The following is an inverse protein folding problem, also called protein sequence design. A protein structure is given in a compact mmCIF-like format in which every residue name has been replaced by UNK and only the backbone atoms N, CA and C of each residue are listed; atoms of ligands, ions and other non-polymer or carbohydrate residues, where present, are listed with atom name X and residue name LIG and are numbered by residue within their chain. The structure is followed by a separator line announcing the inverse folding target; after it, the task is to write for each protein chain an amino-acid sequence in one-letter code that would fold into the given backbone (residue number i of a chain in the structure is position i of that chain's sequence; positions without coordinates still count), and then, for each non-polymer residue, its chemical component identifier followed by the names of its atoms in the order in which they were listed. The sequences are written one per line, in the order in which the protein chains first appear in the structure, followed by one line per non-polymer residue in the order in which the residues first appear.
data_IF_458791275789
#
_entry.id   IF_458791275789
#
_cell.length_a   1.000
_cell.length_b   1.000
_cell.length_c   1.000
_cell.angle_alpha   90.00
_cell.angle_beta   90.00
_cell.angle_gamma   90.00
#
_symmetry.space_group_name_H-M   'P 1'
#
loop_
_entity.id
_entity.type
_entity.pdbx_description
1 polymer ?
#
# COMPACT_ATOMS: atom_id res chain seq x y z
N UNK A 1 -6.21 2.49 28.09
CA UNK A 1 -7.51 3.55 28.00
C UNK A 1 -7.24 3.44 26.36
N UNK A 2 -8.36 3.47 25.67
CA UNK A 2 -9.27 3.65 24.29
C UNK A 2 -8.88 4.98 23.88
N UNK A 3 -8.36 4.98 22.77
CA UNK A 3 -8.34 5.85 22.26
C UNK A 3 -9.38 6.41 21.63
N UNK A 4 -10.52 6.25 22.04
CA UNK A 4 -12.01 7.06 21.43
C UNK A 4 -11.64 8.21 20.44
N UNK A 5 -12.18 8.38 19.32
CA UNK A 5 -12.67 8.94 18.18
C UNK A 5 -11.12 8.58 17.64
N UNK A 6 -10.21 8.33 17.57
CA UNK A 6 -8.74 8.15 16.87
C UNK A 6 -8.88 6.61 16.34
N UNK A 7 -9.36 6.04 16.85
CA UNK A 7 -9.16 4.22 16.06
C UNK A 7 -10.63 3.67 15.83
N UNK A 8 -11.16 3.48 14.81
CA UNK A 8 -12.28 2.88 14.00
C UNK A 8 -11.79 1.09 14.59
N UNK A 9 -12.61 0.50 15.12
CA UNK A 9 -12.74 -0.71 14.51
C UNK A 9 -13.41 -1.49 13.75
N UNK A 10 -13.32 -2.22 12.50
CA UNK A 10 -13.54 -2.46 11.72
C UNK A 10 -12.79 -3.61 10.56
N UNK A 11 -13.60 -3.93 9.60
CA UNK A 11 -12.46 -4.25 8.56
C UNK A 11 -11.93 -3.15 7.42
N UNK A 12 -11.08 -3.43 6.92
CA UNK A 12 -10.71 -1.44 6.43
C UNK A 12 -11.03 -2.14 5.13
N UNK A 13 -10.74 -2.83 4.33
CA UNK A 13 -10.73 -3.81 2.72
C UNK A 13 -12.33 -3.86 2.58
N UNK A 14 -13.18 -3.06 3.02
CA UNK A 14 -14.56 -2.69 2.86
C UNK A 14 -14.83 -1.44 3.21
N UNK A 15 -13.98 -0.81 4.00
CA UNK A 15 -14.39 0.41 3.86
C UNK A 15 -14.63 1.49 2.69
N UNK A 16 -15.40 2.48 2.62
CA UNK A 16 -15.45 3.27 1.71
C UNK A 16 -14.94 4.74 2.22
N UNK A 17 -13.89 5.30 1.55
CA UNK A 17 -13.28 6.57 1.40
C UNK A 17 -14.49 7.77 2.08
N UNK A 18 -13.83 8.71 3.21
CA UNK A 18 -15.05 9.83 3.38
C UNK A 18 -14.63 10.55 2.26
N UNK A 19 -15.92 11.74 2.22
CA UNK A 19 -15.59 12.62 1.25
C UNK A 19 -14.41 13.48 1.55
N UNK A 20 -14.13 13.40 2.93
CA UNK A 20 -13.11 14.53 3.22
C UNK A 20 -11.83 13.10 3.45
N UNK A 21 -10.97 12.89 2.29
CA UNK A 21 -9.93 12.09 2.39
C UNK A 21 -8.82 12.16 3.28
N UNK A 22 -7.45 11.85 3.25
CA UNK A 22 -6.68 12.47 4.16
C UNK A 22 -4.97 13.13 2.83
N UNK A 23 -4.27 13.63 3.65
CA UNK A 23 -3.20 14.56 2.82
C UNK A 23 -2.32 13.65 3.02
N UNK A 24 -1.97 13.04 3.83
CA UNK A 24 -1.00 11.65 4.18
C UNK A 24 -1.87 10.31 4.55
N UNK A 25 -1.53 9.46 4.39
CA UNK A 25 -1.55 7.90 4.61
C UNK A 25 -0.20 7.27 5.10
N UNK A 26 -0.07 6.74 5.91
CA UNK A 26 1.00 5.82 6.64
C UNK A 26 0.38 4.76 6.94
N UNK A 27 1.11 3.61 6.71
CA UNK A 27 0.95 2.24 7.36
C UNK A 27 2.28 1.01 6.70
N UNK A 28 1.96 0.13 7.44
CA UNK A 28 2.54 -1.37 7.47
C UNK A 28 1.68 -1.93 7.87
N UNK A 29 0.80 -2.42 6.18
CA UNK A 29 -0.28 -3.46 6.42
C UNK A 29 0.02 -4.77 6.39
N UNK A 30 -0.43 -5.81 6.53
CA UNK A 30 -0.55 -7.25 6.87
C UNK A 30 0.63 -7.69 5.95
N UNK A 31 0.99 -8.67 5.80
CA UNK A 31 1.97 -9.76 5.30
C UNK A 31 1.12 -10.49 5.05
N UNK A 32 1.30 -11.44 3.14
CA UNK A 32 0.83 -12.58 2.87
C UNK A 32 -0.86 -12.31 2.00
N UNK A 33 -1.21 -13.61 1.70
CA UNK A 33 -2.69 -13.73 1.30
C UNK A 33 -3.67 -13.87 1.60
N UNK A 34 -4.61 -13.21 1.03
CA UNK A 34 -6.37 -13.46 1.45
C UNK A 34 -7.29 -14.16 0.68
N UNK A 35 -7.88 -14.87 1.17
CA UNK A 35 -9.24 -15.30 0.70
C UNK A 35 -9.80 -14.11 0.36
N UNK A 36 -10.96 -13.53 -0.66
CA UNK A 36 -11.69 -12.59 -0.67
C UNK A 36 -12.99 -13.20 -1.43
N UNK A 37 -14.07 -12.78 -1.14
CA UNK A 37 -15.34 -13.43 -1.82
C UNK A 37 -15.42 -11.73 -2.78
N UNK A 38 -16.48 -12.50 -3.17
CA UNK A 38 -16.72 -11.98 -4.99
C UNK A 38 -16.59 -10.52 -4.50
N UNK A 39 -17.60 -9.97 -3.64
CA UNK A 39 -17.47 -8.07 -3.86
C UNK A 39 -16.63 -7.30 -4.14
N UNK A 40 -15.17 -8.50 -2.86
CA UNK A 40 -14.22 -7.60 -2.31
C UNK A 40 -13.47 -7.80 -3.49
N UNK A 41 -13.18 -8.60 -3.98
CA UNK A 41 -12.57 -9.04 -5.01
C UNK A 41 -12.68 -8.03 -6.22
N UNK A 42 -14.07 -7.98 -6.56
CA UNK A 42 -14.36 -7.34 -7.50
C UNK A 42 -14.40 -5.44 -7.01
N UNK A 43 -14.47 -5.09 -5.86
CA UNK A 43 -14.06 -3.69 -5.67
C UNK A 43 -12.56 -3.80 -6.10
N UNK A 44 -11.70 -4.48 -5.55
CA UNK A 44 -10.00 -4.20 -5.73
C UNK A 44 -9.66 -4.99 -6.98
N UNK A 45 -10.35 -5.07 -8.51
CA UNK A 45 -10.13 -6.18 -9.53
C UNK A 45 -9.14 -5.25 -10.39
N UNK A 46 -9.32 -3.74 -9.85
CA UNK A 46 -8.07 -2.99 -10.55
C UNK A 46 -6.41 -3.10 -10.00
N UNK A 47 -6.25 -3.64 -9.23
CA UNK A 47 -4.78 -3.39 -8.38
C UNK A 47 -4.59 -4.86 -8.58
N UNK A 48 -5.71 -5.67 -8.29
CA UNK A 48 -5.34 -7.16 -8.44
C UNK A 48 -4.88 -8.14 -9.62
N UNK A 49 -4.29 -9.11 -9.28
CA UNK A 49 -3.70 -10.17 -10.44
C UNK A 49 -3.57 -11.43 -9.96
N UNK A 50 -3.73 -12.91 -10.14
CA UNK A 50 -4.16 -13.72 -10.12
C UNK A 50 -4.41 -13.41 -7.97
N UNK A 51 -3.54 -14.20 -7.03
CA UNK A 51 -4.01 -14.05 -5.58
C UNK A 51 -3.75 -12.16 -5.08
N UNK A 52 -4.49 -12.55 -4.15
CA UNK A 52 -4.75 -11.45 -3.39
C UNK A 52 -4.09 -11.54 -2.22
N UNK A 53 -2.44 -10.55 -2.55
CA UNK A 53 -1.99 -10.21 -1.74
C UNK A 53 -1.95 -8.67 -0.77
N UNK A 54 -2.24 -8.98 0.78
CA UNK A 54 -3.14 -7.91 1.72
C UNK A 54 -2.16 -6.80 1.81
N UNK A 55 -0.83 -6.61 1.71
CA UNK A 55 -0.23 -5.01 1.32
C UNK A 55 -0.61 -4.60 -0.20
N UNK A 56 -0.63 -5.69 -1.35
CA UNK A 56 -1.43 -5.12 -2.00
C UNK A 56 -2.82 -4.49 -2.22
N UNK A 57 -3.50 -5.14 -1.58
CA UNK A 57 -4.93 -4.86 -1.44
C UNK A 57 -5.05 -3.20 -0.65
N UNK A 58 -3.83 -2.99 0.76
CA UNK A 58 -3.95 -1.78 1.26
C UNK A 58 -2.99 -0.71 0.77
N UNK A 59 -2.53 -0.88 -0.08
CA UNK A 59 -1.91 -0.04 -1.52
C UNK A 59 -2.82 0.73 -1.88
N UNK A 60 -4.12 -0.08 -2.79
CA UNK A 60 -4.88 0.32 -3.31
C UNK A 60 -6.28 1.07 -2.34
N UNK A 61 -6.36 0.35 -1.37
CA UNK A 61 -7.27 1.20 -0.61
C UNK A 61 -6.34 2.63 0.12
N UNK A 62 -5.38 2.70 0.66
CA UNK A 62 -4.60 3.93 0.51
C UNK A 62 -4.87 5.07 -0.45
N UNK A 63 -4.53 4.21 -1.91
CA UNK A 63 -5.19 5.15 -3.05
C UNK A 63 -6.97 5.73 -3.25
N UNK A 64 -7.63 4.89 -2.67
CA UNK A 64 -8.83 5.28 -2.63
C UNK A 64 -8.49 6.26 -1.25
N UNK A 65 -8.18 6.19 -0.14
CA UNK A 65 -8.10 7.21 0.95
C UNK A 65 -7.21 8.66 0.73
N UNK A 66 -6.52 9.16 -0.15
CA UNK A 66 -5.41 9.67 -0.29
C UNK A 66 -6.28 10.67 -1.47
N UNK A 67 -6.03 12.28 -1.11
CA UNK A 67 -6.47 12.88 -1.98
C UNK A 67 -5.37 13.26 -2.95
N UNK A 68 -5.95 13.56 -4.35
CA UNK A 68 -5.00 14.39 -5.17
C UNK A 68 -4.03 15.71 -4.55
N UNK A 69 -3.21 15.27 -4.64
CA UNK A 69 -1.53 16.39 -3.88
C UNK A 69 -0.92 15.54 -2.77
N UNK A 70 -2.25 14.21 -2.34
CA UNK A 70 -1.34 13.86 -0.87
C UNK A 70 -0.20 12.78 -1.28
N UNK A 71 0.18 12.44 0.12
CA UNK A 71 1.28 11.41 0.24
C UNK A 71 1.00 10.33 0.67
N UNK A 72 1.42 9.01 0.17
CA UNK A 72 1.26 7.55 0.85
C UNK A 72 2.54 7.21 1.08
N UNK A 73 2.72 6.82 2.39
CA UNK A 73 4.19 5.78 2.87
C UNK A 73 3.85 4.90 3.32
N UNK A 74 4.40 4.01 2.82
CA UNK A 74 4.12 1.96 2.94
C UNK A 74 5.46 1.67 3.42
N UNK A 75 5.47 0.90 4.01
CA UNK A 75 5.90 -0.13 4.63
C UNK A 75 6.03 -1.52 3.83
N UNK A 76 6.30 -2.32 2.65
CA UNK A 76 5.93 -3.37 2.06
C UNK A 76 7.00 -4.33 1.75
N UNK A 77 7.25 -5.64 1.74
CA UNK A 77 7.84 -6.66 0.87
C UNK A 77 8.05 -6.08 -0.41
N UNK A 78 9.31 -5.83 -0.50
CA UNK A 78 10.11 -6.04 -1.53
C UNK A 78 9.75 -6.52 -3.19
N UNK A 79 8.84 -7.54 -2.97
CA UNK A 79 8.32 -8.28 -4.03
C UNK A 79 7.09 -7.85 -4.86
N UNK A 80 7.02 -6.51 -4.46
CA UNK A 80 5.88 -5.89 -5.37
C UNK A 80 6.67 -5.08 -6.69
N UNK A 81 7.73 -5.09 -6.59
CA UNK A 81 8.61 -4.07 -7.50
C UNK A 81 8.63 -5.03 -8.17
N UNK A 82 8.84 -6.37 -8.80
CA UNK A 82 9.55 -7.27 -9.60
C UNK A 82 8.13 -8.45 -9.91
N UNK A 83 7.69 -8.44 -8.61
CA UNK A 83 6.23 -9.80 -8.74
C UNK A 83 5.08 -9.78 -9.89
N UNK A 84 4.74 -11.06 -10.31
CA UNK A 84 3.62 -10.69 -11.64
C UNK A 84 2.38 -10.31 -10.83
N UNK A 85 2.37 -10.77 -9.78
CA UNK A 85 1.10 -10.58 -8.77
C UNK A 85 0.99 -9.04 -8.68
N UNK A 86 1.96 -8.56 -8.69
CA UNK A 86 1.77 -6.99 -8.55
C UNK A 86 1.66 -6.04 -10.05
N UNK A 87 1.69 -6.63 -11.19
CA UNK A 87 2.04 -6.05 -11.96
C UNK A 87 0.41 -4.43 -12.39
N UNK A 88 -0.87 -5.67 -11.94
CA UNK A 88 -2.03 -4.47 -12.17
C UNK A 88 -1.41 -3.32 -11.12
N UNK A 89 -1.25 -3.42 -9.93
CA UNK A 89 -0.90 -2.16 -9.01
C UNK A 89 0.14 -1.52 -9.22
N UNK A 90 1.38 -2.07 -9.86
CA UNK A 90 2.25 -1.17 -10.02
C UNK A 90 1.74 -0.19 -11.97
N UNK A 91 0.77 -0.67 -12.57
CA UNK A 91 0.50 0.25 -13.46
C UNK A 91 -0.56 0.92 -12.87
N UNK A 92 -1.17 1.04 -11.72
CA UNK A 92 -1.91 1.39 -11.48
C UNK A 92 -1.43 2.70 -10.14
N UNK A 93 -0.26 2.17 -9.95
CA UNK A 93 0.79 3.02 -8.75
C UNK A 93 1.11 4.57 -10.31
N UNK A 94 2.03 3.89 -11.20
CA UNK A 94 2.07 4.65 -12.29
C UNK A 94 1.60 5.36 -13.13
N UNK A 95 0.34 5.08 -13.27
CA UNK A 95 -0.54 6.14 -13.70
C UNK A 95 -1.17 7.18 -13.02
N UNK A 96 -1.70 6.74 -11.52
CA UNK A 96 -2.16 7.29 -10.28
C UNK A 96 -1.44 7.99 -9.33
N UNK A 97 -0.34 7.38 -8.80
CA UNK A 97 0.68 8.07 -7.54
C UNK A 97 1.98 7.35 -7.83
N UNK A 98 2.34 8.13 -9.15
CA UNK A 98 4.38 7.15 -9.07
C UNK A 98 4.73 7.21 -7.85
N UNK A 99 5.52 6.58 -7.70
CA UNK A 99 6.32 6.36 -6.43
C UNK A 99 7.36 7.61 -6.59
N UNK A 100 8.00 8.43 -5.20
CA UNK A 100 8.64 9.62 -5.09
C UNK A 100 10.35 9.02 -4.66
N UNK A 101 9.91 8.30 -3.41
CA UNK A 101 11.45 7.56 -2.69
C UNK A 101 11.25 5.91 -2.26
N UNK A 102 12.20 5.19 -2.97
CA UNK A 102 11.99 3.86 -2.50
C UNK A 102 13.02 3.49 -1.57
N UNK A 103 13.44 3.42 -0.50
CA UNK A 103 14.02 2.81 0.39
C UNK A 103 14.57 1.59 0.61
N UNK A 104 15.14 0.91 0.65
CA UNK A 104 14.97 -0.85 1.04
C UNK A 104 16.10 -0.84 2.50
N UNK A 105 15.16 -1.27 3.37
CA UNK A 105 15.33 -1.48 4.81
C UNK A 105 15.96 -2.82 4.86
N UNK A 106 17.42 -2.66 5.00
CA UNK A 106 18.39 -4.08 5.05
C UNK A 106 18.29 -4.29 6.20
N UNK A 107 17.25 -4.95 7.18
CA UNK A 107 16.91 -5.09 8.80
C UNK A 107 18.10 -6.39 8.61
N UNK A 108 19.15 -6.38 9.15
CA UNK A 108 20.42 -7.31 9.25
C UNK A 108 19.58 -7.47 10.52
N UNK A 109 18.61 -8.84 11.25
CA UNK A 109 18.38 -9.32 12.54
C UNK A 109 18.06 -8.30 13.35
N UNK A 110 16.65 -8.22 13.94
CA UNK A 110 16.06 -7.57 15.00
C UNK A 110 15.10 -6.33 14.70
N UNK A 111 14.82 -5.63 13.77
CA UNK A 111 14.06 -5.01 13.14
C UNK A 111 12.37 -5.20 13.18
N UNK A 112 12.74 -6.45 12.99
CA UNK A 112 11.15 -7.32 13.01
C UNK A 112 11.39 -8.79 13.11
N UNK A 113 10.05 -9.38 14.08
CA UNK A 113 10.45 -10.73 14.83
C UNK A 113 10.20 -11.51 13.35
N UNK A 114 10.55 -12.66 12.96
CA UNK A 114 10.28 -13.68 12.06
C UNK A 114 10.33 -13.09 10.45
N UNK A 115 11.05 -11.60 10.16
CA UNK A 115 10.93 -11.29 8.59
C UNK A 115 11.91 -11.73 7.94
N UNK A 116 12.07 -12.52 7.36
CA UNK A 116 13.29 -12.96 6.35
C UNK A 116 13.14 -12.55 5.07
N UNK A 117 12.20 -11.49 4.83
CA UNK A 117 11.74 -10.75 3.79
C UNK A 117 12.00 -9.59 3.89
N UNK A 118 13.18 -8.65 2.57
CA UNK A 118 13.46 -7.67 2.61
C UNK A 118 12.36 -6.90 2.32
N UNK A 119 11.94 -5.70 3.10
CA UNK A 119 11.50 -4.71 3.32
C UNK A 119 11.48 -3.06 2.63
N UNK A 120 10.89 -2.55 1.81
CA UNK A 120 11.06 -1.46 1.59
C UNK A 120 9.99 -0.21 2.42
N UNK A 121 10.76 0.98 2.38
CA UNK A 121 9.88 2.10 2.88
C UNK A 121 9.70 2.86 1.29
N UNK A 122 7.94 2.66 1.05
CA UNK A 122 7.96 3.18 -0.01
C UNK A 122 6.81 4.85 -0.02
N UNK A 123 7.02 5.81 -0.90
CA UNK A 123 6.51 7.15 -0.79
C UNK A 123 5.93 6.77 -2.33
N UNK A 124 4.94 7.41 -2.21
CA UNK A 124 4.40 7.37 -3.52
C UNK A 124 3.19 9.21 -3.42
N UNK A 125 3.00 10.13 -4.60
CA UNK A 125 2.47 11.10 -4.47
C UNK A 125 1.41 10.81 -5.60
N UNK A 126 -0.04 10.98 -4.92
CA UNK A 126 -1.25 10.89 -5.32
C UNK A 126 -1.55 11.87 -6.56
N UNK A 127 -1.90 11.68 -7.95
CA UNK A 127 -1.83 12.83 -8.64
C UNK A 127 -0.76 13.59 -9.19
N UNK A 128 0.32 12.73 -9.25
CA UNK A 128 1.78 13.64 -9.68
C UNK A 128 1.98 12.78 -10.78
N UNK A 129 2.69 13.53 -11.69
CA UNK A 129 3.16 13.24 -13.17
C UNK A 129 4.49 12.46 -12.72
N UNK A 130 4.64 10.91 -13.72
CA UNK A 130 5.49 10.30 -13.26
C UNK A 130 7.44 11.37 -13.47
N UNK A 131 7.90 11.56 -12.20
CA UNK A 131 9.27 12.01 -12.11
C UNK A 131 10.67 10.97 -11.59
N UNK A 132 11.43 11.65 -11.37
CA UNK A 132 13.03 10.87 -11.26
C UNK A 132 11.95 10.10 -9.70
N UNK A 133 13.20 8.52 -9.19
CA UNK A 133 12.44 8.34 -8.19
C UNK A 133 13.79 8.29 -7.57
N UNK A 134 13.56 8.68 -6.03
CA UNK A 134 14.72 8.21 -5.44
C UNK A 134 15.11 6.72 -4.91
N UNK A 135 15.54 6.24 -5.06
CA UNK A 135 16.48 4.96 -4.37
C UNK A 135 17.48 5.05 -3.31
N UNK A 136 17.40 4.08 -2.51
CA UNK A 136 18.26 4.44 -1.59
C UNK A 136 18.33 2.98 -0.58
N UNK A 137 19.36 2.74 -0.29
CA UNK A 137 19.52 1.42 0.59
C UNK A 137 19.58 1.76 2.57
#
# INVERSE_FOLDING_TARGET
RRLQGMVSVCDSLRRTPTKDRFDLVIGNPPYGRAKLDAETRERYKRSLYGHANLYGLFTDLALRHTKPGGVIAYVTPTSFLAGVYFKNLRALLGRCSPPLSIDFVAARKGVFDDVLQETALATYWRGAIPAHVVVSE
#
